data_IF_794926030383
#
_entry.id   IF_794926030383
#
_cell.length_a   1.000
_cell.length_b   1.000
_cell.length_c   1.000
_cell.angle_alpha   90.00
_cell.angle_beta   90.00
_cell.angle_gamma   90.00
#
_symmetry.space_group_name_H-M   'P 1'
#
loop_
_entity.id
_entity.type
_entity.pdbx_description
1 polymer ?
#
# COMPACT_ATOMS: atom_id res chain seq x y z
N UNK A 1 -43.05 6.96 -4.29
CA UNK A 1 -43.49 6.28 -5.15
C UNK A 1 -42.26 4.98 -4.81
N UNK A 2 -42.55 4.02 -4.03
CA UNK A 2 -43.26 2.54 -3.79
C UNK A 2 -43.40 2.02 -5.31
N UNK A 3 -43.44 0.71 -5.50
CA UNK A 3 -43.65 -0.73 -5.04
C UNK A 3 -42.63 -1.66 -5.92
N UNK A 4 -41.78 -2.23 -4.88
CA UNK A 4 -42.16 -4.09 -4.82
C UNK A 4 -42.35 -4.90 -5.99
N UNK A 5 -41.21 -5.81 -5.86
CA UNK A 5 -40.76 -6.99 -5.55
C UNK A 5 -41.50 -8.27 -7.04
N UNK A 6 -40.94 -8.92 -7.00
CA UNK A 6 -41.16 -10.68 -7.05
C UNK A 6 -39.69 -11.33 -7.42
N UNK A 7 -38.99 -12.23 -6.70
CA UNK A 7 -39.56 -13.59 -6.13
C UNK A 7 -39.15 -14.41 -7.50
N UNK A 8 -38.50 -15.23 -6.83
CA UNK A 8 -38.16 -16.85 -7.92
C UNK A 8 -37.73 -17.64 -6.72
N UNK A 9 -38.39 -18.93 -6.32
CA UNK A 9 -37.75 -19.61 -5.47
C UNK A 9 -37.60 -21.15 -6.20
N UNK A 10 -37.07 -21.70 -5.59
CA UNK A 10 -37.02 -23.10 -5.81
C UNK A 10 -35.38 -24.05 -4.87
N UNK A 11 -36.19 -24.25 -3.95
CA UNK A 11 -36.37 -25.53 -3.39
C UNK A 11 -35.53 -26.53 -3.17
N UNK A 12 -34.78 -26.73 -1.90
CA UNK A 12 -35.11 -27.87 -1.05
C UNK A 12 -34.15 -29.29 -0.86
N UNK A 13 -33.10 -29.37 -0.19
CA UNK A 13 -32.77 -31.43 0.53
C UNK A 13 -32.64 -30.94 2.02
N UNK A 14 -33.63 -31.09 2.70
CA UNK A 14 -33.62 -31.09 4.04
C UNK A 14 -33.15 -32.65 4.32
N UNK A 15 -32.19 -33.07 5.13
CA UNK A 15 -32.03 -34.39 6.02
C UNK A 15 -32.34 -34.50 7.16
N UNK A 16 -33.44 -35.26 7.43
CA UNK A 16 -34.27 -34.91 8.99
C UNK A 16 -32.90 -36.20 9.52
N UNK A 17 -32.72 -35.91 10.48
CA UNK A 17 -32.60 -37.43 11.93
C UNK A 17 -33.13 -37.24 12.77
N UNK A 18 -34.25 -38.34 13.27
CA UNK A 18 -34.84 -38.28 14.31
C UNK A 18 -34.81 -38.65 15.67
N UNK A 19 -34.75 -38.25 17.01
CA UNK A 19 -35.24 -39.09 17.98
C UNK A 19 -33.88 -39.14 18.58
N UNK A 20 -33.83 -38.82 20.28
CA UNK A 20 -35.77 -39.11 20.86
C UNK A 20 -35.49 -38.89 22.43
N UNK A 21 -36.48 -38.40 23.32
CA UNK A 21 -36.87 -37.51 24.18
C UNK A 21 -36.40 -38.33 26.22
N UNK A 22 -36.48 -37.14 26.20
CA UNK A 22 -37.14 -37.08 28.05
C UNK A 22 -36.46 -37.23 28.93
N UNK A 23 -36.23 -36.31 29.98
CA UNK A 23 -35.93 -36.01 31.28
C UNK A 23 -36.96 -37.72 32.61
N UNK A 24 -36.35 -37.33 33.95
CA UNK A 24 -36.24 -36.78 35.23
C UNK A 24 -35.16 -36.86 35.54
N UNK A 25 -35.03 -35.65 36.48
CA UNK A 25 -34.37 -35.40 37.55
C UNK A 25 -34.36 -36.72 39.01
N UNK A 26 -32.99 -36.76 39.71
CA UNK A 26 -32.87 -36.45 41.16
C UNK A 26 -32.07 -35.97 41.70
N UNK A 27 -32.18 -35.38 42.90
CA UNK A 27 -31.30 -34.05 43.63
C UNK A 27 -30.86 -35.18 44.88
N UNK A 28 -29.51 -35.07 45.12
CA UNK A 28 -28.78 -35.11 46.46
C UNK A 28 -27.91 -34.30 46.94
N UNK A 29 -28.16 -33.33 48.08
CA UNK A 29 -27.31 -32.42 48.63
C UNK A 29 -26.24 -33.13 49.10
N UNK A 30 -24.83 -32.88 49.51
CA UNK A 30 -24.15 -32.39 50.53
C UNK A 30 -22.80 -31.54 50.55
N UNK A 31 -22.52 -30.48 51.20
CA UNK A 31 -21.48 -30.04 52.27
C UNK A 31 -20.11 -29.91 51.82
N UNK A 32 -19.99 -28.40 51.91
CA UNK A 32 -19.17 -27.79 52.51
C UNK A 32 -17.43 -28.53 52.06
N UNK A 33 -16.58 -26.96 51.82
CA UNK A 33 -15.46 -26.54 52.24
C UNK A 33 -14.18 -26.45 51.26
N UNK A 34 -13.93 -25.27 51.30
CA UNK A 34 -12.59 -24.40 51.18
C UNK A 34 -11.64 -24.66 50.24
N UNK A 35 -10.63 -23.47 49.68
CA UNK A 35 -10.52 -23.04 48.32
C UNK A 35 -8.93 -23.30 47.49
N UNK A 36 -8.76 -23.02 46.09
CA UNK A 36 -7.09 -22.38 46.09
C UNK A 36 -6.68 -23.37 44.75
N UNK A 37 -7.27 -23.81 43.68
CA UNK A 37 -5.93 -23.43 42.56
C UNK A 37 -6.28 -22.31 41.73
N UNK A 38 -5.34 -21.44 41.86
CA UNK A 38 -5.85 -20.52 40.83
C UNK A 38 -4.87 -20.45 39.37
N UNK A 39 -5.55 -21.77 38.67
CA UNK A 39 -5.54 -22.13 37.47
C UNK A 39 -5.34 -20.51 36.40
N UNK A 40 -3.69 -20.51 35.67
CA UNK A 40 -3.68 -19.37 34.70
C UNK A 40 -4.43 -20.26 33.53
N UNK A 41 -4.89 -20.02 33.41
CA UNK A 41 -5.84 -20.64 32.09
C UNK A 41 -5.49 -19.76 30.74
N UNK A 42 -4.67 -20.55 29.94
CA UNK A 42 -4.15 -20.30 28.60
C UNK A 42 -5.40 -19.71 28.04
N UNK A 43 -5.74 -18.40 27.60
CA UNK A 43 -6.47 -17.75 27.08
C UNK A 43 -7.23 -18.75 25.86
N UNK A 44 -8.62 -19.20 25.72
CA UNK A 44 -9.19 -20.19 24.28
C UNK A 44 -9.41 -19.43 23.11
N UNK A 45 -8.61 -19.87 22.01
CA UNK A 45 -9.11 -19.20 20.73
C UNK A 45 -10.44 -18.50 20.46
N UNK A 46 -11.22 -19.02 20.96
CA UNK A 46 -12.72 -17.86 21.08
C UNK A 46 -12.59 -16.57 22.22
N UNK A 47 -12.04 -16.91 23.19
CA UNK A 47 -11.80 -15.46 23.54
C UNK A 47 -10.98 -14.69 23.34
N UNK A 48 -9.83 -15.02 22.62
CA UNK A 48 -8.66 -14.11 21.47
C UNK A 48 -9.38 -13.43 20.27
N UNK A 49 -10.46 -14.34 19.62
CA UNK A 49 -11.26 -14.34 18.61
C UNK A 49 -11.85 -12.47 19.00
N UNK A 50 -12.23 -13.19 20.19
CA UNK A 50 -13.77 -12.05 21.40
C UNK A 50 -12.85 -10.46 20.81
N UNK A 51 -11.36 -10.57 21.61
CA UNK A 51 -10.72 -9.27 22.25
C UNK A 51 -10.49 -8.71 20.70
N UNK A 52 -9.64 -9.14 19.71
CA UNK A 52 -9.59 -8.97 18.67
C UNK A 52 -10.51 -8.08 17.91
N UNK A 53 -11.69 -8.51 17.91
CA UNK A 53 -12.78 -7.74 17.30
C UNK A 53 -13.01 -6.46 18.21
N UNK A 54 -13.46 -6.70 19.17
CA UNK A 54 -13.36 -5.72 20.40
C UNK A 54 -11.98 -4.54 20.37
N UNK A 55 -10.97 -4.80 19.72
CA UNK A 55 -10.13 -4.00 19.45
C UNK A 55 -10.17 -3.16 18.31
N UNK A 56 -10.27 -4.30 17.18
CA UNK A 56 -10.82 -3.38 15.80
C UNK A 56 -11.82 -2.86 15.51
N UNK A 57 -12.92 -2.81 16.47
CA UNK A 57 -14.19 -2.10 16.88
C UNK A 57 -13.92 -0.61 17.63
N UNK A 58 -13.20 -0.68 18.67
CA UNK A 58 -12.48 0.40 19.36
C UNK A 58 -11.69 0.91 18.00
N UNK A 59 -11.01 0.70 17.69
CA UNK A 59 -10.16 1.90 16.53
C UNK A 59 -11.07 2.07 15.42
N UNK A 60 -11.78 1.80 14.70
CA UNK A 60 -12.80 1.82 13.89
C UNK A 60 -13.39 3.01 14.52
N UNK A 61 -14.02 3.40 15.90
CA UNK A 61 -14.82 4.40 16.25
C UNK A 61 -13.87 5.02 16.50
N UNK A 62 -12.25 5.14 17.42
CA UNK A 62 -11.02 6.32 16.98
C UNK A 62 -11.05 6.90 16.01
N UNK A 63 -11.03 5.75 14.27
CA UNK A 63 -10.54 7.34 13.70
C UNK A 63 -12.32 7.28 12.40
N UNK A 64 -13.31 7.34 12.94
CA UNK A 64 -14.69 7.93 12.75
C UNK A 64 -14.73 9.22 13.91
N UNK A 65 -13.80 9.14 14.89
CA UNK A 65 -14.20 10.75 15.66
C UNK A 65 -12.84 11.48 15.02
N UNK A 66 -13.42 12.62 14.17
CA UNK A 66 -12.18 13.60 14.09
C UNK A 66 -11.87 14.62 15.11
N UNK A 67 -11.95 14.56 16.20
CA UNK A 67 -11.41 14.93 17.70
C UNK A 67 -10.25 13.90 17.77
N UNK A 68 -9.86 12.69 17.50
CA UNK A 68 -8.55 11.97 17.90
C UNK A 68 -7.90 12.16 16.94
N UNK A 69 -6.80 12.84 17.35
CA UNK A 69 -5.11 13.13 16.81
C UNK A 69 -4.56 11.70 15.86
N UNK A 70 -3.67 11.68 15.08
CA UNK A 70 -3.49 11.06 14.09
C UNK A 70 -2.27 10.28 15.01
N UNK A 71 -1.76 11.13 16.07
CA UNK A 71 -0.47 10.08 16.89
C UNK A 71 -1.37 9.77 18.20
N UNK A 72 -2.61 9.99 18.33
CA UNK A 72 -3.31 8.74 19.18
C UNK A 72 -3.64 7.31 18.45
N UNK A 73 -3.96 7.70 17.25
CA UNK A 73 -4.28 7.21 16.37
C UNK A 73 -2.81 5.53 16.13
N UNK A 74 -1.61 6.70 15.67
CA UNK A 74 -0.36 5.75 15.61
C UNK A 74 0.41 5.10 16.85
N UNK A 75 -0.20 5.92 17.71
CA UNK A 75 0.19 4.87 19.32
C UNK A 75 -0.87 3.89 19.65
N UNK A 76 -1.74 4.20 19.11
CA UNK A 76 -2.67 2.51 19.07
C UNK A 76 -2.62 1.53 18.57
N UNK A 77 -2.00 1.83 17.24
CA UNK A 77 -1.60 0.88 16.15
C UNK A 77 -0.09 0.23 16.96
N UNK A 78 1.06 0.93 17.24
CA UNK A 78 2.53 0.20 17.98
C UNK A 78 2.28 -0.39 18.64
N UNK A 79 1.12 0.50 19.32
CA UNK A 79 1.17 -0.40 21.00
C UNK A 79 0.56 -1.89 20.92
N UNK A 80 -0.61 -2.20 20.50
CA UNK A 80 -1.45 -3.17 20.07
C UNK A 80 -0.95 -4.08 19.04
N UNK A 81 -0.41 -4.04 18.28
CA UNK A 81 0.20 -4.91 17.04
C UNK A 81 0.73 -5.95 17.25
N UNK A 82 1.17 -5.93 18.06
CA UNK A 82 2.43 -7.24 18.37
C UNK A 82 2.11 -7.95 19.34
N UNK A 83 0.54 -8.27 19.78
CA UNK A 83 -0.06 -8.98 20.22
C UNK A 83 -1.56 -9.09 19.37
N UNK A 84 -1.36 -9.06 18.37
CA UNK A 84 -2.87 -9.77 17.24
C UNK A 84 -2.53 -10.42 16.57
N UNK A 85 -3.69 -11.35 15.93
CA UNK A 85 -3.00 -12.05 15.00
C UNK A 85 -2.89 -11.15 13.68
N UNK A 86 -2.13 -11.82 12.32
CA UNK A 86 -1.77 -11.46 11.46
C UNK A 86 -3.09 -10.74 10.43
N UNK A 87 -4.42 -11.25 10.65
CA UNK A 87 -5.15 -10.74 10.15
C UNK A 87 -5.76 -9.58 10.59
N UNK A 88 -5.29 -9.54 12.16
CA UNK A 88 -6.39 -8.38 12.76
C UNK A 88 -5.11 -7.07 12.69
N UNK A 89 -3.83 -7.38 12.77
CA UNK A 89 -2.84 -6.63 12.01
C UNK A 89 -2.88 -6.04 11.32
N UNK A 90 -2.97 -6.52 9.89
CA UNK A 90 -3.68 -6.17 8.26
C UNK A 90 -4.69 -5.14 8.30
N UNK A 91 -5.52 -5.49 9.26
CA UNK A 91 -7.20 -4.18 9.39
C UNK A 91 -6.11 -3.18 9.89
N UNK A 92 -5.34 -3.02 11.09
CA UNK A 92 -4.97 -1.87 12.01
C UNK A 92 -3.98 -1.08 10.71
N UNK A 93 -3.62 -1.78 10.54
CA UNK A 93 -1.89 -1.33 9.13
C UNK A 93 -3.19 -0.41 7.96
N UNK A 94 -4.15 -1.23 7.24
CA UNK A 94 -5.04 -0.68 6.50
C UNK A 94 -5.60 0.52 6.93
N UNK A 95 -6.48 0.31 7.88
CA UNK A 95 -7.71 1.38 8.58
C UNK A 95 -6.75 2.67 9.23
N UNK A 96 -5.38 2.77 9.79
CA UNK A 96 -4.73 3.28 9.95
C UNK A 96 -3.81 4.63 8.60
N UNK A 97 -3.93 3.62 7.64
CA UNK A 97 -3.32 4.05 6.57
C UNK A 97 -4.67 5.54 5.94
N UNK A 98 -5.85 4.46 5.57
CA UNK A 98 -6.74 5.45 5.48
C UNK A 98 -7.23 6.39 5.93
N UNK A 99 -7.01 6.74 7.14
CA UNK A 99 -7.50 7.53 7.88
C UNK A 99 -5.89 8.61 7.82
N UNK A 100 -4.94 8.14 7.68
CA UNK A 100 -3.97 8.90 7.27
C UNK A 100 -4.21 9.95 6.18
N UNK A 101 -4.70 8.94 5.01
CA UNK A 101 -5.04 10.00 3.34
C UNK A 101 -5.99 10.48 3.80
N UNK A 102 -7.07 10.33 4.12
CA UNK A 102 -8.44 10.91 4.23
C UNK A 102 -8.22 12.39 5.21
N UNK A 103 -6.85 13.00 6.06
CA UNK A 103 -6.74 13.41 7.12
C UNK A 103 -5.44 14.51 6.36
N UNK A 104 -4.80 13.37 5.26
CA UNK A 104 -3.73 14.02 4.72
C UNK A 104 -3.91 16.09 4.33
N UNK A 105 -5.02 16.45 3.51
CA UNK A 105 -5.31 17.40 2.64
C UNK A 105 -5.35 18.59 3.94
N UNK A 106 -6.10 18.08 5.34
CA UNK A 106 -5.62 19.15 5.97
C UNK A 106 -4.64 19.28 6.81
N UNK A 107 -3.64 18.35 6.30
CA UNK A 107 -2.32 18.65 7.23
C UNK A 107 -1.54 19.57 5.98
N UNK A 108 -1.74 19.44 4.71
CA UNK A 108 -1.41 19.75 3.62
C UNK A 108 -1.28 21.64 3.28
N UNK A 109 -2.67 21.52 4.04
CA UNK A 109 -3.41 23.10 4.17
C UNK A 109 -2.33 24.02 5.42
N UNK A 110 -2.93 23.09 6.20
CA UNK A 110 -1.78 23.79 7.47
C UNK A 110 -0.37 24.50 7.08
N UNK A 111 0.48 23.63 5.79
CA UNK A 111 1.66 23.94 5.45
C UNK A 111 1.59 24.70 4.49
N UNK A 112 0.44 24.71 3.74
CA UNK A 112 0.64 26.23 2.81
C UNK A 112 -0.01 27.23 3.51
N UNK A 113 -0.79 26.76 4.26
CA UNK A 113 -1.43 28.84 4.73
C UNK A 113 -1.04 28.83 6.51
N UNK A 114 -0.23 28.22 6.95
CA UNK A 114 0.41 27.99 8.28
C UNK A 114 1.32 28.80 8.65
N UNK A 115 2.08 29.58 7.45
CA UNK A 115 3.45 29.76 7.77
C UNK A 115 4.84 29.23 8.05
N UNK A 116 4.08 27.88 8.07
CA UNK A 116 5.26 26.64 7.73
C UNK A 116 6.42 26.75 6.60
N UNK A 117 5.77 27.00 5.71
CA UNK A 117 6.90 27.22 4.11
C UNK A 117 7.87 28.08 4.64
N UNK A 118 7.72 29.59 5.80
CA UNK A 118 9.21 30.11 6.13
C UNK A 118 9.93 29.73 6.79
N UNK A 119 8.89 28.10 7.91
CA UNK A 119 10.40 27.82 8.50
C UNK A 119 10.75 26.70 8.13
N UNK A 120 10.65 26.26 6.66
CA UNK A 120 11.49 25.30 5.80
C UNK A 120 12.13 25.50 5.04
N UNK A 121 11.67 26.50 4.20
CA UNK A 121 12.66 27.40 3.39
C UNK A 121 14.12 27.89 3.26
N UNK A 122 14.62 28.23 4.77
CA UNK A 122 16.39 28.26 4.58
C UNK A 122 16.46 26.89 4.43
N UNK A 123 16.07 25.43 4.40
CA UNK A 123 17.03 24.44 4.20
C UNK A 123 17.09 23.20 3.07
N UNK A 124 17.77 22.81 2.84
CA UNK A 124 17.83 22.11 1.93
C UNK A 124 16.59 20.59 2.02
N UNK A 125 15.90 20.06 1.11
CA UNK A 125 15.14 19.00 1.65
C UNK A 125 15.74 17.66 1.93
N UNK A 126 16.71 17.37 1.41
CA UNK A 126 17.57 16.29 1.90
C UNK A 126 18.24 16.18 3.34
N UNK A 127 18.22 17.51 3.94
CA UNK A 127 18.42 17.99 4.88
C UNK A 127 17.91 17.81 6.33
N UNK A 128 16.59 18.60 5.40
CA UNK A 128 15.13 17.79 6.45
C UNK A 128 14.95 16.52 6.77
N UNK A 129 14.67 15.62 5.51
CA UNK A 129 14.15 14.47 5.54
C UNK A 129 15.16 13.62 6.52
N UNK A 130 16.59 13.92 6.36
CA UNK A 130 17.27 13.23 7.43
C UNK A 130 17.54 13.96 8.63
N UNK A 131 16.53 14.81 8.85
CA UNK A 131 16.74 15.05 10.32
C UNK A 131 18.30 16.32 10.71
N UNK A 132 19.05 16.75 9.51
CA UNK A 132 20.16 16.85 9.72
C UNK A 132 20.14 18.56 10.06
N UNK A 133 19.30 18.97 10.92
CA UNK A 133 19.14 20.27 11.25
C UNK A 133 19.18 20.76 12.79
N UNK A 134 20.02 22.31 13.00
CA UNK A 134 20.24 22.34 14.27
C UNK A 134 18.86 23.45 15.12
N UNK A 135 17.89 23.66 13.93
CA UNK A 135 16.98 24.47 14.35
C UNK A 135 15.95 23.73 15.34
N UNK A 136 16.08 23.98 16.94
CA UNK A 136 15.14 23.29 17.27
C UNK A 136 13.45 23.26 17.11
N UNK A 137 13.02 24.32 16.26
CA UNK A 137 11.61 24.31 16.04
C UNK A 137 11.57 23.41 14.61
N UNK A 138 12.17 23.56 13.90
CA UNK A 138 12.40 23.08 12.74
C UNK A 138 12.23 21.55 12.68
N UNK A 139 13.42 20.64 13.55
CA UNK A 139 13.07 19.13 14.52
C UNK A 139 12.12 19.34 15.22
N UNK A 140 11.37 20.02 15.95
CA UNK A 140 9.89 19.67 16.63
C UNK A 140 8.99 19.45 15.81
N UNK A 141 8.97 20.23 14.50
CA UNK A 141 8.13 19.62 13.52
C UNK A 141 8.22 18.72 12.49
N UNK A 142 9.55 18.28 12.50
CA UNK A 142 9.64 17.29 11.83
C UNK A 142 9.49 15.99 12.82
N UNK A 143 10.22 15.87 13.66
CA UNK A 143 9.56 14.62 14.59
C UNK A 143 8.28 14.34 14.68
N UNK A 144 7.32 15.59 14.98
CA UNK A 144 5.88 15.84 14.85
C UNK A 144 5.17 14.97 13.83
N UNK A 145 6.03 15.29 12.35
CA UNK A 145 5.36 14.48 11.40
C UNK A 145 5.83 12.80 11.40
N UNK A 146 7.03 12.83 11.59
CA UNK A 146 7.34 11.01 11.74
C UNK A 146 6.74 10.53 12.60
N UNK A 147 6.18 11.07 13.96
CA UNK A 147 5.08 10.48 15.15
C UNK A 147 3.84 9.93 14.51
N UNK A 148 3.26 10.57 12.98
CA UNK A 148 2.04 10.31 12.77
C UNK A 148 2.19 9.59 11.45
N UNK A 149 3.60 9.04 11.05
CA UNK A 149 3.74 8.47 10.07
C UNK A 149 3.92 9.21 8.29
N UNK A 150 4.50 10.85 8.50
CA UNK A 150 4.51 11.43 7.39
C UNK A 150 5.76 12.28 7.68
N UNK A 151 6.02 12.13 6.52
CA UNK A 151 7.51 13.16 6.06
C UNK A 151 7.36 14.23 5.32
N UNK A 152 8.50 15.16 5.05
CA UNK A 152 8.04 16.49 4.56
C UNK A 152 8.89 16.17 2.87
N UNK A 153 8.07 16.58 1.66
CA UNK A 153 8.41 17.06 0.08
C UNK A 153 7.70 18.19 0.34
N UNK A 154 8.93 18.42 -1.09
CA UNK A 154 9.01 19.65 -1.86
C UNK A 154 8.89 19.75 -3.07
N UNK A 155 7.32 20.41 -3.53
CA UNK A 155 6.54 20.57 -4.96
C UNK A 155 6.31 22.15 -5.38
N UNK A 156 7.04 21.96 -6.67
CA UNK A 156 7.13 23.49 -7.31
C UNK A 156 7.33 24.63 -6.24
N UNK A 157 8.95 24.22 -5.41
CA UNK A 157 8.95 25.38 -4.41
C UNK A 157 8.80 24.99 -3.28
N UNK A 158 7.20 24.49 -2.75
CA UNK A 158 6.73 24.88 -1.27
C UNK A 158 6.68 23.17 -0.91
N UNK A 159 6.40 23.35 0.25
CA UNK A 159 6.79 22.31 1.26
C UNK A 159 5.76 21.53 1.56
N UNK A 160 5.11 20.10 1.85
CA UNK A 160 4.09 19.56 1.61
C UNK A 160 4.28 18.26 2.66
N UNK A 161 3.76 18.21 3.69
CA UNK A 161 3.38 16.48 4.34
C UNK A 161 2.94 15.92 3.33
N UNK A 162 3.78 14.40 2.96
CA UNK A 162 3.44 13.24 2.63
C UNK A 162 3.52 12.09 3.29
N UNK A 163 2.66 11.19 2.65
CA UNK A 163 2.58 9.56 4.05
C UNK A 163 4.49 9.38 3.45
N UNK A 164 5.27 9.25 4.74
CA UNK A 164 5.91 8.22 4.79
C UNK A 164 6.01 6.64 4.72
N UNK A 165 6.23 6.06 4.11
CA UNK A 165 5.85 4.61 4.45
C UNK A 165 7.12 3.91 4.32
N UNK A 166 7.78 4.66 4.86
CA UNK A 166 8.67 3.79 6.03
C UNK A 166 8.44 3.65 7.13
N UNK A 167 7.23 4.79 7.83
CA UNK A 167 7.01 4.51 8.96
C UNK A 167 5.93 2.41 9.14
N UNK A 168 5.70 2.46 8.26
CA UNK A 168 5.01 1.07 7.83
C UNK A 168 5.81 -0.32 7.94
N UNK A 169 7.53 0.04 7.18
CA UNK A 169 7.95 -0.99 7.43
C UNK A 169 8.13 -1.90 9.03
N UNK A 170 8.25 -0.80 10.20
CA UNK A 170 7.44 -1.11 11.44
C UNK A 170 6.91 -2.49 11.94
N UNK A 171 5.66 -2.23 11.31
CA UNK A 171 4.38 -2.82 11.62
C UNK A 171 4.02 -4.05 10.33
N UNK A 172 5.01 -4.23 9.39
CA UNK A 172 4.20 -4.97 8.57
C UNK A 172 5.08 -6.17 8.70
N UNK A 173 5.98 -6.32 9.58
CA UNK A 173 6.78 -7.73 10.24
C UNK A 173 5.09 -8.73 11.23
N UNK A 174 4.06 -7.80 11.47
CA UNK A 174 3.26 -8.21 12.37
C UNK A 174 2.06 -8.51 10.79
N UNK A 175 1.96 -8.28 10.12
CA UNK A 175 0.90 -8.35 8.71
C UNK A 175 1.03 -9.33 7.77
N UNK A 176 0.15 -10.09 7.51
CA UNK A 176 0.28 -11.42 6.42
C UNK A 176 1.35 -11.06 5.41
N UNK A 177 1.69 -12.03 4.68
CA UNK A 177 2.73 -11.39 3.35
C UNK A 177 2.79 -10.65 2.93
N UNK A 178 1.20 -10.88 1.80
CA UNK A 178 0.77 -9.50 1.18
C UNK A 178 0.69 -7.99 1.72
N UNK A 179 1.09 -7.92 3.06
CA UNK A 179 0.90 -6.50 3.59
C UNK A 179 2.43 -6.35 3.64
N UNK A 180 3.50 -7.35 3.98
CA UNK A 180 4.58 -6.80 3.61
C UNK A 180 5.24 -6.63 2.53
N UNK A 181 4.92 -7.52 1.71
CA UNK A 181 5.25 -7.22 0.19
C UNK A 181 4.85 -5.75 -0.09
N UNK A 182 3.13 -5.40 0.01
CA UNK A 182 3.06 -4.29 -0.58
C UNK A 182 3.29 -3.15 0.02
N UNK A 183 3.81 -2.94 1.58
CA UNK A 183 4.01 -1.23 1.78
C UNK A 183 5.65 -1.79 2.27
N UNK A 184 6.31 -2.86 1.71
CA UNK A 184 7.93 -2.23 1.37
C UNK A 184 7.93 -2.14 0.28
N UNK A 185 6.96 -2.45 -1.36
CA UNK A 185 7.26 -1.80 -2.57
C UNK A 185 6.70 -0.62 -2.18
N UNK A 186 5.73 -0.07 -1.34
CA UNK A 186 5.50 1.20 -1.48
C UNK A 186 6.55 2.51 -0.73
N UNK A 187 7.40 1.74 0.00
CA UNK A 187 8.29 2.51 0.72
C UNK A 187 9.19 2.75 0.35
N UNK A 188 10.11 1.86 -1.02
CA UNK A 188 10.52 1.91 -2.18
C UNK A 188 10.16 3.53 -3.00
N UNK A 189 8.87 3.43 -3.11
CA UNK A 189 8.43 4.60 -4.06
C UNK A 189 8.45 5.68 -2.88
N UNK A 190 8.39 5.91 -1.64
CA UNK A 190 7.84 6.82 -0.82
C UNK A 190 9.52 7.44 -0.55
N UNK A 191 10.96 6.98 -0.25
CA UNK A 191 11.94 7.21 -0.24
C UNK A 191 12.53 7.65 -1.50
N UNK A 192 11.88 6.94 -2.88
CA UNK A 192 12.69 7.33 -4.37
C UNK A 192 11.35 7.30 -4.93
N UNK A 193 11.24 8.68 -4.96
CA UNK A 193 9.81 8.91 -6.05
C UNK A 193 9.94 8.72 -7.31
N UNK A 194 9.22 8.42 -8.27
CA UNK A 194 9.76 8.18 -9.50
C UNK A 194 9.45 9.22 -10.40
N UNK A 195 8.48 10.00 -9.91
CA UNK A 195 8.50 11.25 -10.87
C UNK A 195 8.61 12.30 -9.81
N UNK A 196 8.85 13.76 -10.83
CA UNK A 196 8.58 15.05 -10.10
C UNK A 196 8.24 16.26 -11.43
N UNK A 197 7.70 17.14 -11.10
CA UNK A 197 7.20 18.01 -11.90
C UNK A 197 7.16 17.37 -13.38
N UNK A 198 6.87 16.65 -13.93
CA UNK A 198 6.41 15.74 -15.03
C UNK A 198 7.46 15.28 -15.58
N UNK A 199 8.81 14.70 -14.63
CA UNK A 199 9.72 14.37 -15.25
C UNK A 199 10.07 12.96 -14.73
N UNK A 200 11.12 12.40 -14.94
CA UNK A 200 11.46 10.83 -14.01
C UNK A 200 12.49 11.39 -13.35
N UNK A 201 12.29 10.91 -11.88
CA UNK A 201 13.61 10.93 -10.94
C UNK A 201 14.50 9.79 -10.94
N UNK A 202 14.11 8.72 -11.32
CA UNK A 202 14.73 7.01 -11.47
C UNK A 202 14.82 6.83 -13.21
N UNK A 203 15.93 5.64 -13.20
CA UNK A 203 16.39 5.66 -14.67
C UNK A 203 15.17 4.88 -15.28
N UNK A 204 15.05 4.25 -16.50
CA UNK A 204 14.38 3.69 -16.99
C UNK A 204 14.34 1.79 -16.63
N UNK A 205 15.49 1.84 -16.21
CA UNK A 205 15.45 -0.03 -15.59
C UNK A 205 15.22 -0.10 -14.21
N UNK A 206 14.70 0.98 -13.72
CA UNK A 206 14.08 0.98 -12.12
C UNK A 206 12.44 0.81 -12.59
N UNK A 207 12.10 1.85 -13.49
CA UNK A 207 10.79 1.73 -14.07
C UNK A 207 10.36 0.18 -14.62
N UNK A 208 11.56 -0.17 -15.01
CA UNK A 208 11.13 -1.68 -15.40
C UNK A 208 10.76 -2.67 -14.37
N UNK A 209 11.70 -2.30 -13.68
CA UNK A 209 11.99 -3.41 -11.99
C UNK A 209 10.25 -2.65 -11.31
N UNK A 210 10.23 -1.74 -11.20
CA UNK A 210 9.13 -1.73 -10.63
C UNK A 210 7.86 -2.11 -11.20
N UNK A 211 7.61 -1.73 -12.39
CA UNK A 211 6.56 -2.53 -13.27
C UNK A 211 6.61 -4.13 -12.84
N UNK A 212 7.57 -4.98 -13.08
CA UNK A 212 7.13 -6.52 -12.36
C UNK A 212 7.28 -6.59 -11.00
N UNK A 213 8.05 -5.81 -10.26
CA UNK A 213 7.21 -6.16 -9.09
C UNK A 213 5.92 -5.76 -9.03
N UNK A 214 5.04 -4.60 -8.85
CA UNK A 214 3.81 -4.20 -9.08
C UNK A 214 2.85 -5.43 -9.66
N UNK A 215 3.40 -5.48 -10.97
CA UNK A 215 2.75 -6.84 -11.48
C UNK A 215 2.81 -8.46 -11.10
N UNK A 216 4.20 -8.66 -10.27
CA UNK A 216 3.95 -10.05 -9.52
C UNK A 216 3.19 -9.46 -8.27
N UNK A 217 3.05 -8.59 -7.62
CA UNK A 217 2.15 -8.37 -6.42
C UNK A 217 0.73 -8.84 -6.89
N UNK A 218 0.29 -8.12 -7.81
CA UNK A 218 -0.97 -8.06 -8.62
C UNK A 218 -1.49 -10.01 -9.06
N UNK A 219 -0.18 -10.76 -9.44
CA UNK A 219 -0.72 -11.94 -9.82
C UNK A 219 -0.36 -13.04 -8.50
N UNK A 220 0.44 -13.02 -7.87
CA UNK A 220 0.94 -13.59 -6.29
C UNK A 220 -0.81 -13.22 -5.55
N UNK A 221 -1.43 -12.24 -5.28
CA UNK A 221 -2.01 -12.07 -4.80
C UNK A 221 -3.53 -11.45 -5.03
N UNK A 222 -3.76 -11.98 -5.99
CA UNK A 222 -5.62 -11.35 -6.57
C UNK A 222 -6.71 -11.29 -5.77
N UNK A 223 -6.59 -11.71 -4.75
CA UNK A 223 -7.69 -11.08 -3.43
C UNK A 223 -7.33 -10.82 -1.98
N UNK A 224 -5.99 -9.97 -2.80
CA UNK A 224 -5.63 -9.22 -1.47
C UNK A 224 -6.52 -7.56 -1.63
N UNK A 225 -6.63 -6.94 -0.22
CA UNK A 225 -7.25 -6.18 -0.35
C UNK A 225 -6.69 -4.51 -1.19
N UNK A 226 -5.26 -4.83 -0.95
CA UNK A 226 -4.29 -3.99 -2.15
C UNK A 226 -4.37 -4.01 -3.76
N UNK A 227 -4.80 -4.81 -4.26
CA UNK A 227 -4.45 -5.39 -5.39
C UNK A 227 -5.20 -4.28 -6.41
N UNK A 228 -5.96 -3.67 -5.99
CA UNK A 228 -6.31 -2.13 -7.11
C UNK A 228 -5.69 -0.96 -7.26
N UNK A 229 -4.81 -0.88 -6.10
CA UNK A 229 -3.79 0.05 -5.60
C UNK A 229 -2.22 -0.50 -6.55
N UNK A 230 -2.01 -1.81 -6.15
CA UNK A 230 -0.70 -2.33 -6.76
C UNK A 230 -1.00 -2.24 -8.55
N UNK A 231 -2.56 -2.39 -8.99
CA UNK A 231 -2.67 -2.57 -10.09
C UNK A 231 -2.48 -1.21 -10.87
N UNK A 232 -3.09 -0.08 -10.01
CA UNK A 232 -3.11 1.25 -10.50
C UNK A 232 -1.76 1.82 -10.66
N UNK A 233 -1.02 1.21 -9.67
CA UNK A 233 1.13 1.67 -9.61
C UNK A 233 1.71 0.53 -11.15
N UNK A 234 1.17 -0.27 -11.53
CA UNK A 234 1.63 -1.08 -12.53
C UNK A 234 1.46 -0.18 -13.84
N UNK A 235 -0.03 0.21 -13.93
CA UNK A 235 -0.28 0.66 -15.00
C UNK A 235 0.59 2.10 -15.15
N UNK A 236 0.96 2.57 -14.32
CA UNK A 236 1.52 3.78 -14.50
C UNK A 236 2.86 3.63 -14.84
N UNK A 237 3.82 2.28 -14.63
CA UNK A 237 4.60 2.01 -14.66
C UNK A 237 4.93 1.65 -15.77
N UNK A 238 3.95 1.20 -16.31
CA UNK A 238 3.49 0.01 -18.07
C UNK A 238 3.88 1.39 -18.77
N UNK A 239 2.65 2.69 -18.34
CA UNK A 239 2.60 3.80 -19.31
C UNK A 239 4.21 4.49 -19.22
N UNK A 240 5.03 4.42 -18.38
CA UNK A 240 6.21 5.34 -18.72
C UNK A 240 7.17 4.28 -18.92
N UNK A 241 7.20 2.99 -18.86
CA UNK A 241 8.31 1.78 -19.66
C UNK A 241 7.83 1.73 -20.90
N UNK A 242 6.40 2.24 -21.60
CA UNK A 242 6.20 3.01 -22.83
C UNK A 242 5.99 4.47 -23.78
N UNK A 243 6.12 5.19 -22.64
CA UNK A 243 6.41 6.41 -23.53
C UNK A 243 7.18 7.42 -22.66
N UNK A 244 7.86 6.90 -21.12
CA UNK A 244 8.58 7.67 -20.69
C UNK A 244 7.42 8.91 -20.24
N UNK A 245 8.29 10.42 -19.45
CA UNK A 245 7.16 11.36 -18.80
C UNK A 245 7.10 12.36 -19.86
N UNK A 246 6.26 13.20 -19.39
CA UNK A 246 6.14 14.57 -20.25
C UNK A 246 7.68 15.34 -20.32
N UNK A 247 8.20 15.41 -19.16
CA UNK A 247 9.59 15.85 -19.35
C UNK A 247 11.18 15.03 -19.52
N UNK A 248 10.67 14.04 -19.67
CA UNK A 248 11.58 12.59 -19.38
C UNK A 248 11.12 11.70 -20.41
N UNK A 249 10.75 12.18 -21.95
CA UNK A 249 10.19 10.92 -22.28
C UNK A 249 10.94 10.43 -22.94
N UNK A 250 10.58 8.82 -23.25
CA UNK A 250 11.13 7.84 -24.00
C UNK A 250 11.91 8.36 -25.22
N UNK A 251 11.13 8.64 -25.86
CA UNK A 251 11.56 9.17 -27.77
C UNK A 251 11.91 10.65 -27.52
N UNK A 252 12.85 11.26 -28.30
CA UNK A 252 13.04 12.44 -28.53
C UNK A 252 12.12 13.15 -29.39
N UNK A 253 12.01 14.63 -28.96
CA UNK A 253 10.42 15.64 -29.43
C UNK A 253 11.26 15.79 -31.07
N UNK A 254 12.31 15.54 -31.14
CA UNK A 254 12.78 16.24 -32.59
C UNK A 254 12.47 15.49 -33.75
N UNK A 255 13.50 13.85 -33.13
CA UNK A 255 13.62 12.77 -34.20
C UNK A 255 13.02 11.92 -33.71
N UNK A 256 11.72 11.62 -32.63
CA UNK A 256 11.48 10.60 -32.19
C UNK A 256 12.37 9.24 -31.72
N UNK A 257 13.49 9.45 -31.47
CA UNK A 257 14.64 8.39 -31.20
C UNK A 257 14.62 8.16 -29.77
N UNK A 258 15.06 6.79 -29.40
CA UNK A 258 15.19 6.70 -28.15
C UNK A 258 16.22 6.99 -28.11
N UNK A 259 16.98 7.29 -26.94
CA UNK A 259 18.40 7.22 -26.59
C UNK A 259 18.94 5.86 -26.13
N UNK A 260 20.40 6.47 -26.95
CA UNK A 260 21.16 4.86 -27.14
C UNK A 260 21.27 4.42 -25.77
N UNK A 261 21.70 5.24 -24.77
CA UNK A 261 21.67 4.36 -23.54
C UNK A 261 20.28 3.96 -22.85
N UNK A 262 19.32 4.62 -22.90
CA UNK A 262 17.95 3.49 -22.48
C UNK A 262 17.78 2.66 -23.73
N UNK A 263 17.92 2.68 -24.60
CA UNK A 263 17.83 1.21 -25.47
C UNK A 263 18.94 0.31 -24.91
N UNK A 264 19.33 0.79 -24.58
CA UNK A 264 20.85 -0.43 -24.29
C UNK A 264 20.14 -1.12 -23.00
N UNK A 265 19.16 -0.52 -21.97
CA UNK A 265 18.69 -0.30 -21.07
C UNK A 265 17.53 -1.83 -20.91
N UNK A 266 16.58 -1.28 -22.25
CA UNK A 266 15.66 -2.11 -22.67
C UNK A 266 16.02 -3.36 -23.61
N UNK A 267 17.29 -3.42 -24.53
CA UNK A 267 17.98 -4.73 -24.36
C UNK A 267 18.68 -5.63 -23.52
N UNK A 268 19.45 -5.06 -22.64
CA UNK A 268 19.47 -5.56 -21.27
C UNK A 268 18.55 -6.20 -20.77
N UNK A 269 17.53 -5.89 -20.45
CA UNK A 269 16.59 -6.62 -20.10
C UNK A 269 16.14 -7.66 -20.47
N UNK A 270 15.63 -7.94 -21.66
CA UNK A 270 14.91 -8.89 -22.67
C UNK A 270 16.68 -9.82 -22.75
N UNK A 271 17.54 -9.37 -22.36
CA UNK A 271 18.63 -10.15 -22.82
C UNK A 271 18.69 -11.24 -21.49
N UNK A 272 18.65 -10.75 -20.05
CA UNK A 272 18.44 -11.01 -18.43
C UNK A 272 17.35 -11.54 -18.45
N UNK A 273 16.04 -11.51 -19.07
CA UNK A 273 14.97 -12.65 -19.17
C UNK A 273 15.12 -13.92 -18.97
N UNK A 274 14.95 -14.83 -17.71
CA UNK A 274 14.89 -16.72 -17.77
C UNK A 274 13.88 -16.93 -18.55
N UNK A 275 14.16 -18.52 -18.44
CA UNK A 275 13.61 -19.22 -19.52
C UNK A 275 11.99 -18.80 -20.33
N UNK A 276 11.79 -18.59 -21.57
CA UNK A 276 10.58 -17.71 -22.22
C UNK A 276 9.22 -18.46 -22.12
N UNK A 277 9.32 -19.41 -21.19
CA UNK A 277 8.20 -20.82 -20.68
C UNK A 277 7.58 -19.54 -19.61
N UNK A 278 8.40 -18.54 -18.70
CA UNK A 278 7.67 -18.76 -17.51
C UNK A 278 7.37 -17.18 -17.63
N UNK A 279 7.70 -16.46 -18.75
CA UNK A 279 7.87 -14.86 -18.64
C UNK A 279 6.65 -14.33 -18.19
N UNK A 280 5.96 -13.14 -17.46
CA UNK A 280 5.04 -12.57 -16.73
C UNK A 280 4.25 -12.00 -18.15
N UNK A 281 2.98 -11.47 -18.30
CA UNK A 281 2.44 -10.58 -19.59
C UNK A 281 3.16 -9.42 -19.71
N UNK A 282 3.84 -8.50 -18.65
CA UNK A 282 4.18 -7.21 -18.88
C UNK A 282 5.87 -7.91 -19.24
N UNK A 283 6.75 -8.73 -19.01
CA UNK A 283 7.98 -8.92 -19.45
C UNK A 283 7.66 -9.27 -21.26
N UNK A 284 6.60 -10.24 -21.29
CA UNK A 284 6.14 -10.55 -22.80
C UNK A 284 6.05 -9.51 -23.53
N UNK A 285 4.82 -8.77 -23.19
CA UNK A 285 4.57 -7.43 -23.75
C UNK A 285 5.95 -6.77 -24.17
N UNK A 286 7.31 -6.74 -23.27
CA UNK A 286 8.38 -5.58 -23.79
C UNK A 286 9.26 -6.08 -24.37
N UNK A 287 9.27 -7.61 -23.76
CA UNK A 287 9.74 -8.56 -25.26
C UNK A 287 9.66 -7.90 -26.60
N UNK A 288 8.72 -7.88 -27.00
CA UNK A 288 7.60 -7.25 -28.34
C UNK A 288 8.08 -6.31 -28.15
N UNK A 289 8.02 -5.53 -27.94
CA UNK A 289 7.90 -4.19 -27.53
C UNK A 289 9.46 -3.77 -28.11
N UNK A 290 10.38 -4.54 -27.25
CA UNK A 290 11.63 -4.15 -27.46
C UNK A 290 12.47 -4.63 -29.30
N UNK A 291 11.76 -5.98 -29.66
CA UNK A 291 11.89 -6.68 -30.71
C UNK A 291 11.20 -5.41 -31.98
N UNK A 292 10.32 -4.94 -31.70
CA UNK A 292 9.86 -3.99 -32.77
C UNK A 292 10.71 -2.38 -32.71
N UNK A 293 11.03 -1.82 -31.79
CA UNK A 293 11.72 -1.09 -31.22
C UNK A 293 13.15 -1.05 -32.02
N UNK A 294 13.64 -2.42 -32.13
CA UNK A 294 14.82 -2.52 -33.02
C UNK A 294 14.78 -2.63 -34.36
N UNK A 295 13.34 -3.41 -35.05
CA UNK A 295 13.22 -3.56 -36.17
C UNK A 295 13.19 -2.24 -36.86
N UNK A 296 13.12 -1.03 -36.15
CA UNK A 296 12.78 0.17 -36.53
C UNK A 296 13.80 1.63 -36.04
N UNK A 297 15.23 0.53 -35.59
CA UNK A 297 16.43 1.48 -35.51
C UNK A 297 15.65 2.42 -34.07
N UNK A 298 15.15 2.05 -33.16
CA UNK A 298 14.52 2.34 -31.86
C UNK A 298 13.98 4.09 -32.58
N UNK A 299 13.34 4.06 -33.39
CA UNK A 299 12.62 5.47 -33.80
C UNK A 299 11.26 5.51 -33.68
N UNK A 300 10.69 5.91 -32.74
CA UNK A 300 8.58 5.74 -32.84
C UNK A 300 7.89 6.54 -33.85
N UNK A 301 7.93 5.43 -34.80
CA UNK A 301 7.39 4.89 -36.21
C UNK A 301 6.18 4.91 -35.58
N UNK A 302 4.90 5.03 -37.28
CA UNK A 302 3.56 4.80 -36.89
C UNK A 302 2.77 3.24 -36.06
N UNK A 303 3.91 2.69 -36.41
CA UNK A 303 3.77 1.62 -36.07
C UNK A 303 4.39 0.94 -34.66
N UNK A 304 5.33 1.56 -33.96
CA UNK A 304 5.62 1.84 -32.65
C UNK A 304 4.83 2.43 -31.77
N UNK A 305 3.98 3.87 -32.44
CA UNK A 305 2.95 4.67 -31.68
C UNK A 305 1.45 3.95 -31.59
N UNK A 306 1.42 2.78 -32.80
CA UNK A 306 0.08 2.15 -32.47
C UNK A 306 0.49 1.14 -31.39
N UNK A 307 1.44 0.74 -31.34
CA UNK A 307 1.59 -0.67 -30.38
C UNK A 307 1.64 0.49 -29.23
N UNK A 308 2.19 1.10 -28.93
CA UNK A 308 2.41 1.99 -27.40
C UNK A 308 0.80 2.45 -27.24
N UNK A 309 -0.19 2.76 -28.20
CA UNK A 309 -1.76 3.38 -27.92
C UNK A 309 -2.42 1.75 -27.64
N UNK A 310 -1.68 0.78 -28.08
CA UNK A 310 -3.14 -0.42 -27.71
C UNK A 310 -3.29 -1.29 -26.78
N UNK A 311 -1.32 -0.67 -26.07
CA UNK A 311 -1.10 -1.17 -24.91
C UNK A 311 -0.84 -0.71 -23.43
N UNK A 312 -1.89 0.15 -23.55
CA UNK A 312 -2.01 1.66 -22.68
C UNK A 312 -3.05 1.39 -21.84
#
# INVERSE_FOLDING_TARGET
>A
MKHFKYIAVLAVAIILFSGCAKQPEKAVESTTDAPTEVTTEAPTEATTVSKEHEMISRFSAMTDDESVDLKTLADFVLENISGVSEKTADVLIQSFEDVQMDRLPSYQDRYFEGGMQALFEPYDLQALRRHEIEDEEVLRELEALALVGFQIEQVEGSFYPVIDYGFYQKLTMYGSDFVQVFYNLMAVESDLPSQKDGGLMIGFDEVIDRAILFERFTLEYPQSAYVARASQRFDAYLALALEGSINTALFGYDDLRMDDEVAKVYLSFVETLDDKATLTPFEQLMTSYVELLKAHDFVKTEEVAAFISINR
#
